data_IF_148574689619
#
_entry.id   IF_148574689619
#
_cell.length_a   1.000
_cell.length_b   1.000
_cell.length_c   1.000
_cell.angle_alpha   90.00
_cell.angle_beta   90.00
_cell.angle_gamma   90.00
#
_symmetry.space_group_name_H-M   'P 1'
#
loop_
_entity.id
_entity.type
_entity.pdbx_description
1 polymer ?
#
# COMPACT_ATOMS: atom_id res chain seq x y z
N UNK A 1 -27.06 -20.94 0.47
CA UNK A 1 -25.95 -21.30 1.06
C UNK A 1 -24.93 -19.87 0.09
N UNK A 2 -25.02 -18.54 0.57
CA UNK A 2 -24.86 -17.53 0.05
C UNK A 2 -23.14 -17.11 0.17
N UNK A 3 -22.62 -17.17 -1.44
CA UNK A 3 -21.50 -16.28 -1.45
C UNK A 3 -19.88 -16.83 -0.58
N UNK A 4 -19.25 -18.02 -1.13
CA UNK A 4 -17.85 -17.81 -1.41
C UNK A 4 -17.22 -16.59 -2.29
N UNK A 5 -17.43 -15.60 -1.48
CA UNK A 5 -16.38 -14.49 -1.99
C UNK A 5 -15.09 -14.73 -2.65
N UNK A 6 -14.89 -14.77 -3.52
CA UNK A 6 -13.24 -14.80 -3.84
C UNK A 6 -12.72 -14.18 -3.08
N UNK A 7 -11.79 -14.61 -1.51
CA UNK A 7 -10.35 -14.32 -0.48
C UNK A 7 -9.64 -13.85 -1.76
N UNK A 8 -9.39 -13.28 -2.61
CA UNK A 8 -8.43 -12.97 -3.75
C UNK A 8 -7.63 -11.66 -3.92
N UNK A 9 -9.09 -11.26 -3.48
CA UNK A 9 -8.74 -9.39 -3.58
C UNK A 9 -8.47 -8.88 -2.21
N UNK A 10 -8.30 -9.70 -1.15
CA UNK A 10 -7.78 -8.85 0.00
C UNK A 10 -6.38 -8.15 0.33
N UNK A 11 -6.44 -6.60 0.77
CA UNK A 11 -5.40 -6.07 0.97
C UNK A 11 -4.29 -6.77 1.85
N UNK A 12 -3.27 -6.60 1.63
CA UNK A 12 -2.01 -6.83 2.11
C UNK A 12 -1.87 -5.71 3.54
N UNK A 13 -1.43 -6.61 4.73
CA UNK A 13 -1.19 -5.09 5.57
C UNK A 13 0.19 -5.25 5.47
N UNK A 14 1.05 -4.36 5.15
CA UNK A 14 2.67 -4.52 5.30
C UNK A 14 3.19 -3.39 6.60
N UNK A 15 4.01 -3.44 7.39
CA UNK A 15 4.66 -2.19 7.98
C UNK A 15 6.12 -1.85 7.21
N UNK A 16 5.92 -0.92 7.30
CA UNK A 16 7.21 -0.01 6.37
C UNK A 16 8.48 0.12 6.99
N UNK A 17 9.47 -0.22 6.58
CA UNK A 17 10.90 -0.17 7.32
C UNK A 17 11.62 1.06 6.39
N UNK A 18 12.89 1.17 6.93
CA UNK A 18 14.01 1.96 6.21
C UNK A 18 14.53 1.39 5.05
N UNK A 19 14.19 0.67 4.02
CA UNK A 19 14.54 0.29 2.59
C UNK A 19 13.82 -1.25 2.53
N UNK A 20 13.26 -1.67 3.40
CA UNK A 20 12.43 -2.75 3.32
C UNK A 20 11.01 -2.86 4.13
N UNK A 21 10.04 -3.70 4.09
CA UNK A 21 8.78 -3.92 4.55
C UNK A 21 8.72 -5.59 4.98
N UNK A 22 7.77 -5.50 5.99
CA UNK A 22 7.36 -6.95 6.79
C UNK A 22 5.89 -6.80 6.67
N UNK A 23 5.86 -8.05 5.95
CA UNK A 23 4.29 -8.22 5.87
C UNK A 23 3.29 -8.85 7.12
N UNK A 24 3.00 -7.79 7.55
CA UNK A 24 2.09 -8.30 8.95
C UNK A 24 0.87 -9.26 8.58
N UNK A 25 0.07 -8.61 7.67
CA UNK A 25 -1.01 -9.67 7.07
C UNK A 25 -0.78 -10.10 5.49
N UNK A 26 -0.97 -11.06 5.31
CA UNK A 26 -0.71 -11.85 3.72
C UNK A 26 -1.99 -11.12 2.83
N UNK A 27 -1.53 -10.62 1.62
CA UNK A 27 -2.56 -9.84 0.52
C UNK A 27 -2.09 -9.77 -0.33
N UNK A 28 -2.53 -9.35 -1.45
CA UNK A 28 -2.00 -9.56 -3.05
C UNK A 28 -2.03 -7.77 -3.04
N UNK A 29 -2.27 -6.66 -3.23
CA UNK A 29 -2.01 -5.76 -3.39
C UNK A 29 -2.41 -4.72 -1.65
N UNK A 30 -1.82 -3.55 -1.67
CA UNK A 30 -1.65 -2.46 -0.75
C UNK A 30 -2.42 -1.54 -1.42
N UNK A 31 -2.73 -0.95 -0.70
CA UNK A 31 -4.32 0.54 -0.58
C UNK A 31 -3.00 1.95 -0.92
N UNK A 32 -2.94 2.87 -1.89
CA UNK A 32 -2.38 3.90 -1.93
C UNK A 32 -2.79 5.04 -1.09
N UNK A 33 -2.29 5.59 -0.10
CA UNK A 33 -2.74 6.08 1.13
C UNK A 33 -3.18 7.57 0.03
N UNK A 34 -3.33 7.65 -1.08
CA UNK A 34 -3.46 8.98 -1.68
C UNK A 34 -4.88 9.26 -2.22
N UNK A 35 -4.73 7.76 -2.94
CA UNK A 35 -5.80 7.35 -4.35
C UNK A 35 -6.58 6.35 -3.91
N UNK A 36 -6.36 5.77 -3.01
CA UNK A 36 -7.09 4.30 -2.37
C UNK A 36 -6.84 3.17 -3.23
N UNK A 37 -6.22 3.50 -4.28
CA UNK A 37 -5.79 2.49 -5.31
C UNK A 37 -5.11 1.13 -4.78
N UNK A 38 -5.69 0.15 -5.82
CA UNK A 38 -4.83 -1.02 -5.80
C UNK A 38 -3.35 -1.23 -6.05
N UNK A 39 -2.45 -1.46 -5.31
CA UNK A 39 -0.62 -1.82 -5.79
C UNK A 39 -0.56 -2.91 -5.10
N UNK A 40 0.22 -3.48 -6.14
CA UNK A 40 0.40 -4.95 -6.59
C UNK A 40 1.66 -4.94 -5.55
N UNK A 41 2.06 -5.59 -4.12
CA UNK A 41 3.47 -5.98 -3.72
C UNK A 41 4.40 -6.09 -4.63
N UNK A 42 4.71 -6.10 -5.83
CA UNK A 42 5.65 -6.44 -6.58
C UNK A 42 5.86 -5.05 -7.40
N UNK A 43 4.65 -4.18 -7.26
CA UNK A 43 5.17 -3.04 -8.09
C UNK A 43 4.92 -2.09 -6.98
N UNK A 44 5.13 -2.16 -5.81
CA UNK A 44 5.35 -1.30 -4.83
C UNK A 44 6.68 -0.99 -4.35
N UNK A 45 7.01 0.48 -5.07
CA UNK A 45 8.15 1.16 -4.97
C UNK A 45 8.45 2.20 -4.11
N UNK A 46 7.26 2.88 -3.49
CA UNK A 46 7.55 3.56 -3.26
C UNK A 46 6.04 3.88 -2.01
N UNK A 47 6.89 4.01 -0.81
CA UNK A 47 6.34 3.93 0.86
C UNK A 47 7.06 5.31 1.56
N UNK A 48 6.29 5.42 2.56
CA UNK A 48 6.64 6.48 3.44
C UNK A 48 6.96 5.59 5.16
N UNK A 49 7.99 5.50 6.05
CA UNK A 49 8.16 4.86 7.14
C UNK A 49 7.50 5.54 8.10
N UNK A 50 7.71 7.18 7.94
CA UNK A 50 7.03 7.87 9.33
C UNK A 50 5.69 7.72 9.21
N UNK A 51 5.26 7.47 7.77
CA UNK A 51 3.58 7.23 8.04
C UNK A 51 2.71 6.23 7.95
N UNK A 52 3.77 4.56 7.85
CA UNK A 52 3.68 3.61 7.27
C UNK A 52 2.28 3.64 5.97
N UNK A 53 2.52 4.68 4.87
CA UNK A 53 1.76 5.01 3.81
C UNK A 53 2.11 4.16 2.95
N UNK A 54 1.71 3.42 1.58
CA UNK A 54 2.23 3.09 0.50
C UNK A 54 1.33 3.72 -0.45
N UNK A 55 2.15 4.41 -1.54
CA UNK A 55 2.29 5.37 -2.63
C UNK A 55 2.08 4.28 -4.54
N UNK A 56 1.33 4.07 -4.90
CA UNK A 56 1.17 3.48 -6.29
C UNK A 56 2.24 4.47 -7.49
N UNK A 57 2.69 5.32 -7.24
CA UNK A 57 3.56 6.43 -8.00
C UNK A 57 3.87 7.51 -7.21
N UNK A 58 5.70 7.82 -7.92
CA UNK A 58 6.08 8.81 -7.40
C UNK A 58 5.45 10.06 -7.31
N UNK A 59 4.39 10.68 -8.29
CA UNK A 59 3.80 11.41 -7.90
C UNK A 59 2.55 11.43 -7.09
N UNK A 60 1.82 10.54 -6.96
CA UNK A 60 1.04 10.42 -4.91
C UNK A 60 2.31 10.74 -4.09
N UNK A 61 3.23 9.79 -4.34
CA UNK A 61 3.93 10.73 -2.59
C UNK A 61 4.77 11.74 -2.94
N UNK A 62 5.33 12.37 -4.49
CA UNK A 62 5.25 13.89 -4.14
C UNK A 62 4.06 14.63 -3.61
N UNK A 63 2.93 14.56 -4.13
CA UNK A 63 1.83 15.35 -3.71
C UNK A 63 1.47 14.84 -2.15
N UNK A 64 1.46 13.79 -1.72
CA UNK A 64 1.51 13.75 -0.32
C UNK A 64 2.85 14.17 0.68
N UNK A 65 3.84 14.73 0.20
CA UNK A 65 4.72 15.64 0.56
C UNK A 65 4.62 17.12 0.85
N UNK A 66 4.35 17.35 -0.42
CA UNK A 66 3.62 18.86 -1.09
C UNK A 66 3.00 19.02 -0.14
N UNK A 67 1.91 18.17 0.32
CA UNK A 67 0.51 18.72 0.88
C UNK A 67 0.84 18.92 2.40
N UNK A 68 2.32 18.65 2.76
CA UNK A 68 2.57 18.91 4.22
C UNK A 68 3.44 19.99 5.04
N UNK A 69 3.26 20.63 4.36
CA UNK A 69 4.29 21.92 4.70
C UNK A 69 3.72 22.85 5.60
#
# INVERSE_FOLDING_TARGET
>A
MEGMKPESDAPATLHYGDGEFAVLKPGRFVRCAVTDRPISLETLRYWSVTRQEAYASPAEFAQRLKSGG
#
